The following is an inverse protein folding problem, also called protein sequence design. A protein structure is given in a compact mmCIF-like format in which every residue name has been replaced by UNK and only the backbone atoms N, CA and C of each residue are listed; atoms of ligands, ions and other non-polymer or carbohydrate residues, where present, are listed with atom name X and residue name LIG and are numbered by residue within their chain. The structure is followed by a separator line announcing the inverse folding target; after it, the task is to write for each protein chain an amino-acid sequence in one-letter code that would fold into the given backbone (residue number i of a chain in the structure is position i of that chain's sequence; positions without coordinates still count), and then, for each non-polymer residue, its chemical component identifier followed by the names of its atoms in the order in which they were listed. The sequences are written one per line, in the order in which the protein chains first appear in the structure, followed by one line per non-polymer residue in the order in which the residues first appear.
data_IF_383226384687
#
_entry.id   IF_383226384687
#
_cell.length_a   1.000
_cell.length_b   1.000
_cell.length_c   1.000
_cell.angle_alpha   90.00
_cell.angle_beta   90.00
_cell.angle_gamma   90.00
#
_symmetry.space_group_name_H-M   'P 1'
#
loop_
_entity.id
_entity.type
_entity.pdbx_description
1 polymer ?
#
# COMPACT_ATOMS: atom_id res chain seq x y z
N UNK A 1 6.44 19.07 15.17
CA UNK A 1 7.18 18.08 14.41
C UNK A 1 8.59 17.88 15.54
N UNK A 2 8.89 16.72 15.71
CA UNK A 2 10.40 16.80 16.50
C UNK A 2 11.49 15.91 15.64
N UNK A 3 12.71 16.69 15.76
CA UNK A 3 13.74 16.57 15.41
C UNK A 3 15.00 15.38 16.53
N UNK A 4 15.72 14.44 15.31
CA UNK A 4 16.77 14.03 16.38
C UNK A 4 17.83 14.83 15.61
N UNK A 5 18.60 15.28 16.89
CA UNK A 5 19.66 15.79 16.34
C UNK A 5 20.70 15.43 15.96
N UNK A 6 21.24 14.18 15.97
CA UNK A 6 22.29 13.30 15.66
C UNK A 6 22.04 13.13 14.39
N UNK A 7 20.81 12.67 13.89
CA UNK A 7 20.94 12.05 12.25
C UNK A 7 20.02 13.21 11.42
N UNK A 8 19.62 14.25 12.04
CA UNK A 8 18.19 14.90 10.88
C UNK A 8 17.18 14.35 10.84
N UNK A 9 16.85 13.33 11.42
CA UNK A 9 15.27 12.57 11.30
C UNK A 9 14.36 13.41 11.90
N UNK A 10 13.48 13.33 10.95
CA UNK A 10 12.47 14.46 11.44
C UNK A 10 11.03 13.20 11.83
N UNK A 11 10.04 13.64 13.12
CA UNK A 11 9.26 12.86 13.27
C UNK A 11 7.71 13.58 13.39
N UNK A 12 7.18 13.46 12.69
CA UNK A 12 5.78 13.99 12.93
C UNK A 12 4.82 13.79 12.92
N UNK A 13 3.29 14.42 13.20
CA UNK A 13 2.00 13.81 13.87
C UNK A 13 1.77 13.68 15.46
N UNK A 14 0.66 13.27 15.76
CA UNK A 14 0.32 12.96 17.21
C UNK A 14 1.68 12.68 18.38
N UNK A 15 1.87 11.58 17.76
CA UNK A 15 3.11 10.74 18.68
C UNK A 15 4.10 10.99 18.20
N UNK A 16 5.03 11.92 17.57
CA UNK A 16 5.70 12.84 17.33
C UNK A 16 6.95 12.25 18.59
N UNK A 17 6.83 12.68 19.59
CA UNK A 17 7.44 12.75 20.95
C UNK A 17 8.39 11.41 21.35
N UNK A 18 6.87 10.26 21.37
CA UNK A 18 6.77 8.84 21.79
C UNK A 18 8.26 8.48 20.47
N UNK A 19 7.35 8.74 19.31
CA UNK A 19 8.76 8.20 18.16
C UNK A 19 10.08 9.10 18.16
N UNK A 20 10.03 9.91 18.63
CA UNK A 20 11.52 10.03 18.90
C UNK A 20 12.39 9.25 19.81
N UNK A 21 11.43 9.59 21.11
CA UNK A 21 12.45 8.35 22.18
C UNK A 21 12.66 6.89 21.41
N UNK A 22 11.51 6.48 21.00
CA UNK A 22 12.41 5.24 20.43
C UNK A 22 13.14 5.21 19.50
N UNK A 23 13.34 6.19 18.44
CA UNK A 23 14.26 6.23 17.55
C UNK A 23 15.36 6.56 18.20
N UNK A 24 15.82 6.82 19.11
CA UNK A 24 17.26 7.74 20.13
C UNK A 24 17.61 6.28 20.21
N UNK A 25 16.77 5.28 20.83
CA UNK A 25 17.70 3.92 21.30
C UNK A 25 18.15 3.57 20.55
N UNK A 26 17.74 3.53 19.29
CA UNK A 26 18.29 2.34 18.30
C UNK A 26 19.50 3.58 17.39
N UNK A 27 19.16 5.15 17.27
CA UNK A 27 20.17 6.19 16.58
C UNK A 27 21.14 5.85 17.58
N UNK A 28 21.65 6.07 18.90
CA UNK A 28 22.29 5.68 19.94
C UNK A 28 23.50 4.90 19.36
N UNK A 29 23.29 3.91 18.90
CA UNK A 29 23.91 2.47 18.66
C UNK A 29 25.05 2.49 17.56
N UNK A 30 24.63 3.78 16.54
CA UNK A 30 25.27 4.00 15.20
C UNK A 30 26.12 4.89 15.58
N UNK A 31 27.52 4.77 15.35
CA UNK A 31 28.63 5.94 14.56
C UNK A 31 27.63 7.69 14.15
N UNK A 32 27.99 8.46 15.36
CA UNK A 32 27.34 10.20 14.64
C UNK A 32 27.66 10.40 13.38
N UNK A 33 27.06 10.94 12.63
CA UNK A 33 27.45 11.16 11.16
C UNK A 33 27.41 12.69 11.35
N UNK A 34 28.65 13.22 10.87
CA UNK A 34 29.26 14.27 10.67
C UNK A 34 28.68 14.71 9.25
N UNK A 35 27.56 15.85 9.23
CA UNK A 35 26.86 16.55 8.03
C UNK A 35 27.72 17.11 7.25
N UNK A 36 28.12 16.63 6.14
CA UNK A 36 29.03 17.02 5.13
C UNK A 36 28.13 17.94 4.33
N UNK A 37 28.25 19.26 4.54
CA UNK A 37 27.87 20.43 3.77
C UNK A 37 27.92 20.14 2.22
N UNK A 38 27.20 20.83 1.06
CA UNK A 38 27.81 21.15 0.16
C UNK A 38 28.96 22.49 -0.11
N UNK A 39 29.88 22.73 -0.91
CA UNK A 39 30.74 23.63 -1.11
C UNK A 39 29.84 24.82 -1.54
N UNK A 40 30.44 26.11 -1.26
CA UNK A 40 29.96 27.19 -1.86
C UNK A 40 29.97 27.43 -2.93
N UNK A 41 28.71 27.76 -3.34
CA UNK A 41 28.20 27.32 -5.27
C UNK A 41 28.89 26.34 -5.72
N UNK A 42 28.72 24.77 -5.63
CA UNK A 42 28.43 23.36 -5.86
C UNK A 42 27.00 22.97 -5.83
N UNK A 43 26.73 22.34 -6.52
CA UNK A 43 25.78 21.39 -7.17
C UNK A 43 25.46 20.07 -6.36
N UNK A 44 24.72 19.96 -5.41
CA UNK A 44 24.62 18.61 -4.75
C UNK A 44 23.38 18.00 -5.61
N UNK A 45 23.60 16.81 -6.16
CA UNK A 45 22.49 15.22 -6.26
C UNK A 45 22.26 14.64 -5.86
N UNK A 46 20.95 14.84 -5.29
CA UNK A 46 20.21 13.44 -4.11
C UNK A 46 20.25 11.91 -5.15
N UNK A 47 20.99 11.34 -4.65
CA UNK A 47 20.52 10.05 -5.40
C UNK A 47 19.54 9.27 -4.53
N UNK A 48 18.66 8.39 -5.25
CA UNK A 48 17.42 7.45 -4.45
C UNK A 48 16.25 8.53 -3.96
N UNK A 49 16.16 9.43 -4.10
CA UNK A 49 15.53 10.48 -3.23
C UNK A 49 14.04 9.81 -3.18
N UNK A 50 13.67 8.81 -4.25
CA UNK A 50 12.40 8.66 -4.84
C UNK A 50 12.37 7.50 -3.61
N UNK A 51 13.21 6.91 -2.97
CA UNK A 51 12.69 5.66 -1.79
C UNK A 51 12.33 6.24 -0.82
N UNK A 52 12.97 7.94 -0.37
CA UNK A 52 12.19 8.37 0.52
C UNK A 52 10.83 9.10 0.62
N UNK A 53 10.41 9.19 -0.41
CA UNK A 53 8.70 9.34 -0.53
C UNK A 53 7.85 8.44 0.02
N UNK A 54 7.33 8.92 -0.02
CA UNK A 54 5.70 8.14 0.67
C UNK A 54 5.19 7.64 -0.65
N UNK A 55 4.45 6.54 -0.96
CA UNK A 55 3.71 6.19 -1.94
C UNK A 55 2.51 7.29 -1.82
N UNK A 56 2.19 7.76 -3.17
CA UNK A 56 1.08 9.16 -3.20
C UNK A 56 0.07 8.52 -3.58
N UNK A 57 -0.22 6.59 -3.22
CA UNK A 57 -1.78 6.02 -3.27
C UNK A 57 -1.25 4.88 -2.74
N UNK A 58 -2.50 4.32 -1.87
CA UNK A 58 -2.79 2.86 -1.46
C UNK A 58 -4.13 2.44 -1.92
N UNK A 59 -4.25 1.53 -2.16
CA UNK A 59 -5.53 0.45 -2.25
C UNK A 59 -5.74 -0.41 -1.29
N UNK A 60 -7.23 -0.14 -0.61
CA UNK A 60 -7.48 -1.33 0.10
C UNK A 60 -8.68 -2.07 -0.51
N UNK A 61 -8.11 -3.39 -0.21
CA UNK A 61 -9.38 -4.39 -0.79
C UNK A 61 -9.55 -5.36 -0.26
N UNK A 62 -10.92 -5.70 -0.09
CA UNK A 62 -11.67 -6.70 0.91
C UNK A 62 -12.31 -7.69 0.52
N UNK A 63 -12.18 -9.09 0.59
CA UNK A 63 -12.65 -9.71 -0.45
C UNK A 63 -13.61 -10.98 0.82
N UNK A 64 -15.27 -11.32 -0.07
CA UNK A 64 -15.52 -12.57 0.63
C UNK A 64 -15.61 -13.75 -0.13
N UNK A 65 -15.66 -14.72 0.51
CA UNK A 65 -15.15 -15.88 -0.46
C UNK A 65 -16.39 -17.07 0.52
N UNK A 66 -16.81 -17.55 -0.68
CA UNK A 66 -18.10 -18.91 -0.32
C UNK A 66 -16.99 -20.05 -0.07
N UNK A 67 -16.94 -20.95 0.83
CA UNK A 67 -15.84 -22.05 1.22
C UNK A 67 -16.23 -23.17 0.35
N UNK A 68 -16.65 -24.12 -0.56
CA UNK A 68 -16.53 -25.13 -1.47
C UNK A 68 -15.44 -26.32 -0.22
N UNK A 69 -16.71 -27.68 -0.36
CA UNK A 69 -15.72 -28.65 0.22
C UNK A 69 -15.28 -28.90 -0.49
N UNK A 70 -14.09 -29.43 -0.58
CA UNK A 70 -13.48 -30.60 -1.74
C UNK A 70 -13.99 -31.72 -1.07
N UNK A 71 -14.62 -32.61 -2.46
CA UNK A 71 -15.14 -33.81 -2.10
C UNK A 71 -13.90 -34.82 -2.94
N UNK A 72 -12.93 -34.27 -3.36
CA UNK A 72 -11.58 -35.32 -4.43
C UNK A 72 -10.91 -35.74 -2.78
N UNK A 73 -10.83 -36.61 -2.52
CA UNK A 73 -9.81 -37.53 -1.71
C UNK A 73 -8.51 -37.70 -2.75
N UNK A 74 -7.85 -37.11 -3.05
CA UNK A 74 -6.46 -37.48 -3.54
C UNK A 74 -6.08 -38.62 -2.58
N UNK A 75 -6.20 -39.56 -2.58
CA UNK A 75 -5.42 -40.86 -1.76
C UNK A 75 -3.93 -40.78 -1.92
N UNK A 76 -3.33 -39.95 -2.73
CA UNK A 76 -1.95 -39.77 -3.00
C UNK A 76 -0.78 -38.89 -2.51
N UNK A 77 -1.18 -37.98 -2.11
CA UNK A 77 -0.74 -37.08 -1.42
C UNK A 77 -1.01 -36.71 0.26
N UNK A 78 -0.13 -36.47 0.97
CA UNK A 78 0.44 -35.99 1.97
C UNK A 78 -0.06 -35.18 2.64
N UNK A 79 -0.94 -34.07 1.72
CA UNK A 79 -1.65 -33.28 2.09
C UNK A 79 -3.19 -33.33 1.56
N UNK A 80 -3.82 -33.24 2.30
CA UNK A 80 -5.57 -33.27 2.28
C UNK A 80 -6.14 -31.24 2.39
N UNK A 81 -6.64 -30.82 0.64
CA UNK A 81 -7.59 -30.14 0.77
C UNK A 81 -8.92 -30.42 1.12
N UNK A 82 -9.23 -29.61 2.67
CA UNK A 82 -10.39 -29.81 2.90
C UNK A 82 -11.47 -28.40 2.09
N UNK A 83 -10.93 -27.49 1.76
CA UNK A 83 -12.13 -26.04 1.23
C UNK A 83 -11.06 -25.80 0.32
N UNK A 84 -11.87 -25.24 -0.90
CA UNK A 84 -11.72 -24.16 -2.10
C UNK A 84 -12.81 -22.69 -1.35
N UNK A 85 -11.75 -21.73 -1.76
CA UNK A 85 -12.55 -20.63 -1.29
C UNK A 85 -12.20 -19.73 -2.67
N UNK A 86 -13.88 -19.72 -2.71
CA UNK A 86 -13.96 -18.94 -4.20
C UNK A 86 -14.90 -17.28 -3.62
N UNK A 87 -14.06 -16.62 -4.48
CA UNK A 87 -14.35 -15.38 -4.29
C UNK A 87 -15.92 -15.22 -4.75
N UNK A 88 -16.96 -14.24 -3.87
CA UNK A 88 -18.43 -13.74 -4.57
C UNK A 88 -18.35 -12.62 -4.64
N UNK A 89 -17.51 -11.35 -3.57
CA UNK A 89 -17.74 -10.23 -3.73
C UNK A 89 -16.40 -9.44 -3.36
N UNK A 90 -16.06 -8.26 -3.63
CA UNK A 90 -15.13 -7.71 -3.13
C UNK A 90 -15.58 -5.88 -2.88
N UNK A 91 -15.15 -5.38 -1.56
CA UNK A 91 -15.04 -3.64 -1.88
C UNK A 91 -13.59 -3.33 -1.72
N UNK A 92 -13.25 -2.43 -2.81
CA UNK A 92 -12.22 -2.16 -3.04
C UNK A 92 -12.14 0.01 -3.14
N UNK A 93 -10.95 0.59 -2.26
CA UNK A 93 -11.12 2.17 -2.66
C UNK A 93 -9.65 2.67 -2.51
N UNK A 94 -9.76 3.41 -3.49
CA UNK A 94 -8.21 4.19 -3.34
C UNK A 94 -8.47 5.22 -2.62
N UNK A 95 -7.14 4.98 -1.59
CA UNK A 95 -6.63 6.21 -0.71
C UNK A 95 -5.62 6.88 -1.49
N UNK A 96 -5.76 8.12 -1.56
CA UNK A 96 -4.53 8.75 -2.16
C UNK A 96 -4.04 9.38 -0.60
N UNK A 97 -2.18 9.87 -0.71
CA UNK A 97 -1.59 10.83 0.15
C UNK A 97 -2.92 12.10 0.39
N UNK A 98 -2.75 12.15 1.76
CA UNK A 98 -3.76 13.45 2.67
C UNK A 98 -3.32 14.59 1.93
N UNK A 99 -2.30 15.15 1.32
CA UNK A 99 -2.54 16.22 0.52
C UNK A 99 -2.09 16.14 -0.57
N UNK A 100 -3.43 15.14 -1.26
CA UNK A 100 -3.11 15.33 -2.82
C UNK A 100 -3.52 16.73 -3.10
N UNK A 101 -3.55 17.07 -4.35
CA UNK A 101 -4.11 18.03 -4.73
C UNK A 101 -5.56 17.58 -5.65
N UNK A 102 -7.21 17.80 -5.14
CA UNK A 102 -8.29 17.57 -5.60
C UNK A 102 -8.15 17.53 -7.35
N UNK A 103 -7.66 18.54 -7.51
CA UNK A 103 -7.58 18.87 -9.53
C UNK A 103 -6.77 17.60 -9.98
N UNK A 104 -5.93 16.88 -9.71
CA UNK A 104 -5.67 16.16 -9.94
C UNK A 104 -5.96 14.98 -9.86
N UNK A 105 -7.04 14.14 -8.52
CA UNK A 105 -7.65 12.85 -8.67
C UNK A 105 -8.34 13.37 -9.55
N UNK A 106 -9.50 14.48 -9.98
CA UNK A 106 -10.31 14.88 -11.05
C UNK A 106 -9.91 15.01 -12.81
N UNK A 107 -8.73 15.46 -12.37
CA UNK A 107 -8.10 15.10 -14.09
C UNK A 107 -7.73 13.54 -14.65
N UNK A 108 -7.58 12.81 -13.62
CA UNK A 108 -7.17 11.36 -14.17
C UNK A 108 -8.18 10.64 -13.72
N UNK A 109 -9.65 11.19 -13.40
CA UNK A 109 -10.71 10.39 -12.92
C UNK A 109 -10.38 9.10 -11.88
N UNK A 110 -9.57 9.43 -10.97
CA UNK A 110 -9.32 8.84 -9.67
C UNK A 110 -10.48 8.83 -8.53
N UNK A 111 -11.57 7.75 -8.71
CA UNK A 111 -11.97 7.29 -7.84
C UNK A 111 -11.67 7.13 -6.45
N UNK A 112 -11.70 7.46 -5.74
CA UNK A 112 -11.49 7.42 -3.62
C UNK A 112 -12.50 6.98 -3.29
N UNK A 113 -13.95 6.94 -4.03
CA UNK A 113 -14.67 5.76 -3.58
C UNK A 113 -14.95 4.55 -3.42
N UNK A 114 -15.38 3.47 -2.37
CA UNK A 114 -15.58 2.39 -2.34
C UNK A 114 -16.17 1.77 -3.66
N UNK A 115 -15.47 0.83 -4.50
CA UNK A 115 -16.16 -0.17 -5.42
C UNK A 115 -16.68 -1.24 -4.65
N UNK A 116 -17.95 -1.55 -4.86
CA UNK A 116 -18.51 -2.72 -3.74
C UNK A 116 -19.06 -3.47 -5.15
N UNK A 117 -18.41 -4.95 -5.40
CA UNK A 117 -19.25 -5.73 -6.79
C UNK A 117 -19.07 -7.23 -5.99
N UNK A 118 -20.52 -7.61 -5.99
CA UNK A 118 -21.47 -9.10 -5.75
C UNK A 118 -21.30 -9.99 -6.82
N UNK A 119 -20.85 -11.32 -6.94
CA UNK A 119 -21.42 -11.59 -8.29
C UNK A 119 -22.82 -12.19 -7.77
N UNK A 120 -23.72 -12.41 -8.86
CA UNK A 120 -25.03 -12.80 -8.68
C UNK A 120 -24.54 -14.39 -9.13
N UNK A 121 -25.75 -15.08 -8.95
CA UNK A 121 -26.18 -16.72 -9.05
C UNK A 121 -25.85 -16.82 -10.66
N UNK A 122 -26.06 -15.90 -11.83
CA UNK A 122 -25.41 -16.61 -13.35
C UNK A 122 -23.89 -16.22 -13.46
N UNK A 123 -23.36 -15.61 -12.68
CA UNK A 123 -21.83 -15.34 -12.92
C UNK A 123 -21.13 -16.19 -12.51
N UNK A 124 -19.88 -16.80 -13.39
CA UNK A 124 -19.31 -17.82 -12.92
C UNK A 124 -18.33 -17.29 -11.80
N UNK A 125 -17.77 -18.15 -10.84
CA UNK A 125 -16.95 -17.42 -9.85
C UNK A 125 -15.59 -17.05 -10.11
N UNK A 126 -15.21 -17.90 -11.42
CA UNK A 126 -13.91 -17.13 -11.78
C UNK A 126 -14.26 -15.91 -12.31
N UNK A 127 -15.23 -15.31 -12.37
CA UNK A 127 -15.64 -13.82 -13.04
C UNK A 127 -15.33 -13.07 -12.40
N UNK A 128 -16.10 -13.02 -11.28
CA UNK A 128 -15.85 -11.77 -9.72
C UNK A 128 -14.29 -11.86 -9.50
N UNK A 129 -13.06 -12.86 -9.39
CA UNK A 129 -11.86 -13.01 -9.10
C UNK A 129 -10.80 -11.90 -10.61
N UNK A 130 -11.41 -12.51 -11.41
CA UNK A 130 -11.00 -11.61 -13.29
C UNK A 130 -11.59 -10.44 -12.87
N UNK A 131 -12.92 -10.14 -12.77
CA UNK A 131 -13.23 -8.47 -12.83
C UNK A 131 -12.47 -7.71 -11.64
N UNK A 132 -12.70 -8.56 -10.20
CA UNK A 132 -11.29 -7.64 -9.20
C UNK A 132 -10.29 -7.41 -9.60
N UNK A 133 -9.24 -8.65 -10.64
CA UNK A 133 -8.02 -8.13 -11.06
C UNK A 133 -8.24 -6.90 -12.24
N UNK A 134 -9.23 -7.00 -12.95
CA UNK A 134 -9.56 -6.16 -13.82
C UNK A 134 -9.44 -4.50 -13.60
N UNK A 135 -10.13 -4.46 -12.19
CA UNK A 135 -10.76 -3.27 -11.84
C UNK A 135 -9.35 -2.36 -11.29
N UNK A 136 -8.55 -3.52 -10.50
CA UNK A 136 -7.32 -2.85 -10.29
C UNK A 136 -6.18 -2.66 -11.17
N UNK A 137 -6.30 -3.62 -12.24
CA UNK A 137 -5.58 -3.16 -13.59
C UNK A 137 -5.99 -1.93 -13.63
N UNK A 138 -7.18 -0.92 -13.96
CA UNK A 138 -7.47 -0.17 -14.25
C UNK A 138 -7.21 0.92 -13.52
N UNK A 139 -7.66 0.89 -12.24
CA UNK A 139 -7.35 2.08 -11.76
C UNK A 139 -5.69 2.30 -11.43
N UNK A 140 -4.79 1.29 -11.58
CA UNK A 140 -3.18 1.28 -11.49
C UNK A 140 -2.74 2.11 -13.08
N UNK A 141 -3.39 1.67 -13.76
CA UNK A 141 -3.51 2.26 -15.32
C UNK A 141 -3.62 3.98 -14.93
N UNK A 142 -4.46 4.10 -14.18
CA UNK A 142 -4.54 5.77 -13.83
C UNK A 142 -3.70 6.53 -13.09
N UNK A 143 -3.14 5.82 -12.22
CA UNK A 143 -2.30 6.66 -11.01
C UNK A 143 -0.86 6.31 -11.73
N UNK A 144 -0.95 5.43 -12.98
CA UNK A 144 1.01 5.23 -13.55
C UNK A 144 0.84 6.76 -14.42
N UNK A 145 -0.21 7.50 -15.24
CA UNK A 145 0.18 8.39 -16.11
C UNK A 145 0.75 9.23 -15.58
#
# INVERSE_FOLDING_TARGET
MCLCKRCFKSNSGLNAQHRLKLHKIKCNKNKPITPILPIPKSIMKFENWNRKQKHPFAIYADVESILRKENDVYDVLNTIIIHHHDLMSYCCYVKPYDYMPQELLDQYEIETGPVIFRGDSTSNICDVAKKFMYEIIEITKKIEK
#
